data_IF_811764199955
#
_entry.id   IF_811764199955
#
_cell.length_a   1.000
_cell.length_b   1.000
_cell.length_c   1.000
_cell.angle_alpha   90.00
_cell.angle_beta   90.00
_cell.angle_gamma   90.00
#
_symmetry.space_group_name_H-M   'P 1'
#
loop_
_entity.id
_entity.type
_entity.pdbx_description
1 polymer ?
#
# COMPACT_ATOMS: atom_id res chain seq x y z
N UNK A 1 -14.09 5.61 -28.00
CA UNK A 1 -14.46 6.45 -26.57
C UNK A 1 -13.80 6.32 -25.55
N UNK A 2 -12.93 7.05 -24.96
CA UNK A 2 -12.07 6.63 -23.98
C UNK A 2 -13.15 6.65 -23.17
N UNK A 3 -12.77 5.45 -22.05
CA UNK A 3 -13.46 5.11 -21.04
C UNK A 3 -13.11 5.46 -19.35
N UNK A 4 -13.36 6.85 -19.62
CA UNK A 4 -13.68 7.43 -17.97
C UNK A 4 -13.47 6.52 -16.96
N UNK A 5 -13.47 6.92 -15.50
CA UNK A 5 -13.40 6.81 -14.59
C UNK A 5 -14.03 7.50 -13.62
N UNK A 6 -15.04 6.82 -13.26
CA UNK A 6 -15.57 6.97 -11.82
C UNK A 6 -15.01 6.70 -10.49
N UNK A 7 -14.49 7.78 -10.05
CA UNK A 7 -14.63 7.74 -8.47
C UNK A 7 -15.56 7.76 -7.50
N UNK A 8 -15.83 6.93 -6.53
CA UNK A 8 -16.88 7.15 -6.10
C UNK A 8 -16.21 6.91 -4.76
N UNK A 9 -16.79 7.45 -3.52
CA UNK A 9 -16.44 8.04 -1.96
C UNK A 9 -17.53 8.07 -1.45
N UNK A 10 -17.86 7.26 -0.67
CA UNK A 10 -18.64 7.49 0.65
C UNK A 10 -17.98 7.56 2.22
N UNK A 11 -18.35 8.40 2.52
CA UNK A 11 -18.33 8.74 4.12
C UNK A 11 -19.15 8.50 5.23
N UNK A 12 -19.00 8.19 5.86
CA UNK A 12 -19.38 8.36 7.60
C UNK A 12 -18.60 9.07 8.27
N UNK A 13 -19.41 9.97 8.21
CA UNK A 13 -18.71 11.28 9.48
C UNK A 13 -19.52 11.07 10.86
N UNK A 14 -17.93 11.45 12.07
CA UNK A 14 -18.19 11.01 13.22
C UNK A 14 -19.29 11.80 13.46
N UNK A 15 -20.26 11.62 14.55
CA UNK A 15 -20.98 12.22 15.24
C UNK A 15 -21.00 13.94 16.16
N UNK A 16 -20.05 14.06 16.42
CA UNK A 16 -19.24 14.73 16.76
C UNK A 16 -18.62 16.49 15.91
N UNK A 17 -18.56 15.98 14.49
CA UNK A 17 -18.27 17.17 13.75
C UNK A 17 -19.34 18.07 14.16
N UNK A 18 -18.28 19.29 14.30
CA UNK A 18 -19.33 20.54 14.49
C UNK A 18 -19.99 21.06 12.97
N UNK A 19 -20.87 21.16 12.72
CA UNK A 19 -21.34 22.19 11.32
C UNK A 19 -19.93 23.28 10.90
N UNK A 20 -19.58 24.15 11.77
CA UNK A 20 -18.38 24.35 10.73
C UNK A 20 -17.22 23.96 10.67
N UNK A 21 -16.70 23.06 11.35
CA UNK A 21 -15.84 21.60 10.85
C UNK A 21 -16.26 21.38 9.06
N UNK A 22 -17.44 20.57 9.47
CA UNK A 22 -18.19 20.18 8.49
C UNK A 22 -18.37 21.03 7.09
N UNK A 23 -18.72 22.13 7.44
CA UNK A 23 -19.15 23.35 6.17
C UNK A 23 -17.42 23.47 5.87
N UNK A 24 -16.54 23.76 6.05
CA UNK A 24 -14.90 23.91 6.11
C UNK A 24 -14.31 23.21 5.08
N UNK A 25 -14.92 21.88 5.78
CA UNK A 25 -14.29 20.69 4.99
C UNK A 25 -14.94 20.14 3.41
N UNK A 26 -15.99 20.31 3.22
CA UNK A 26 -17.11 20.25 2.35
C UNK A 26 -16.79 21.98 1.29
N UNK A 27 -16.53 22.82 2.01
CA UNK A 27 -15.73 24.09 0.74
C UNK A 27 -14.66 23.67 0.23
N UNK A 28 -14.11 22.99 1.23
CA UNK A 28 -12.23 22.32 0.58
C UNK A 28 -12.44 21.09 -0.57
N UNK A 29 -13.21 20.32 -0.04
CA UNK A 29 -13.60 19.19 -1.36
C UNK A 29 -13.89 19.94 -2.75
N UNK A 30 -15.12 20.75 -2.38
CA UNK A 30 -15.24 21.38 -3.67
C UNK A 30 -14.18 21.95 -4.70
N UNK A 31 -13.38 22.81 -3.55
CA UNK A 31 -11.94 23.51 -4.79
C UNK A 31 -11.30 22.48 -5.02
N UNK A 32 -11.45 21.16 -4.29
CA UNK A 32 -10.05 20.02 -5.85
C UNK A 32 -10.43 20.10 -6.82
N UNK A 33 -11.72 20.75 -7.53
CA UNK A 33 -12.22 20.13 -8.67
C UNK A 33 -11.38 21.20 -9.69
N UNK A 34 -10.85 22.10 -8.99
CA UNK A 34 -9.70 23.15 -9.57
C UNK A 34 -8.57 23.74 -8.76
N UNK A 35 -8.11 23.25 -7.91
CA UNK A 35 -7.34 23.38 -7.52
C UNK A 35 -5.95 21.99 -7.35
N UNK A 36 -7.03 20.85 -7.79
CA UNK A 36 -5.88 19.92 -8.26
C UNK A 36 -5.74 20.02 -10.39
N UNK A 37 -4.07 20.44 -9.93
CA UNK A 37 -3.40 20.51 -11.58
C UNK A 37 -2.60 19.42 -11.76
N UNK A 38 -2.76 19.02 -13.02
CA UNK A 38 -1.83 18.22 -13.47
C UNK A 38 -0.58 18.68 -13.96
N UNK A 39 0.25 17.96 -13.53
CA UNK A 39 1.88 18.48 -12.81
C UNK A 39 2.46 19.07 -14.50
N UNK A 40 1.98 18.18 -15.22
CA UNK A 40 2.47 18.80 -17.14
C UNK A 40 1.65 20.19 -17.24
N UNK A 41 1.09 20.29 -17.54
CA UNK A 41 0.04 21.04 -17.63
C UNK A 41 -0.74 22.08 -17.08
N UNK A 42 -0.55 21.97 -15.81
CA UNK A 42 -0.49 23.09 -14.91
C UNK A 42 -2.35 23.62 -14.88
N UNK A 43 -3.21 22.33 -15.57
CA UNK A 43 -4.81 22.68 -15.80
C UNK A 43 -5.49 21.90 -14.83
N UNK A 44 -6.81 21.89 -14.12
CA UNK A 44 -7.59 20.47 -13.77
C UNK A 44 -7.52 20.20 -14.62
N UNK A 45 -7.38 18.48 -13.85
CA UNK A 45 -7.95 16.89 -14.47
C UNK A 45 -9.26 16.21 -14.18
N UNK A 46 -9.41 16.77 -13.09
CA UNK A 46 -10.73 16.56 -12.43
C UNK A 46 -12.06 16.64 -13.78
N UNK A 47 -12.34 16.18 -14.49
CA UNK A 47 -13.79 16.08 -15.54
C UNK A 47 -14.60 16.51 -15.40
N UNK A 48 -15.20 16.04 -13.80
CA UNK A 48 -16.34 15.71 -12.78
C UNK A 48 -16.42 15.91 -11.55
N UNK A 49 -17.29 16.37 -10.69
CA UNK A 49 -17.20 16.21 -8.98
C UNK A 49 -18.79 16.60 -9.27
N UNK A 50 -19.92 15.42 -8.33
CA UNK A 50 -21.23 15.52 -8.15
C UNK A 50 -20.70 15.34 -6.25
N UNK A 51 -21.76 15.82 -5.76
CA UNK A 51 -21.03 14.87 -3.67
C UNK A 51 -22.96 15.34 -3.60
N UNK A 52 -23.46 15.24 -2.34
CA UNK A 52 -24.64 15.49 -1.56
C UNK A 52 -24.91 14.09 -0.23
N UNK A 53 -25.49 14.14 0.38
CA UNK A 53 -26.05 13.76 1.61
C UNK A 53 -26.90 12.79 0.85
N UNK A 54 -27.07 11.19 1.75
CA UNK A 54 -27.46 10.33 1.44
C UNK A 54 -29.05 10.66 1.79
N UNK A 55 -30.23 10.60 0.97
CA UNK A 55 -31.36 10.79 0.84
C UNK A 55 -32.01 9.37 0.51
N UNK A 56 -31.67 8.09 0.59
CA UNK A 56 -32.47 6.61 0.83
C UNK A 56 -32.23 6.47 1.87
N UNK A 57 -34.28 5.79 1.97
CA UNK A 57 -34.61 5.69 3.40
C UNK A 57 -34.11 4.13 3.66
N UNK A 58 -33.53 3.33 2.62
CA UNK A 58 -33.43 1.93 2.44
C UNK A 58 -32.48 1.57 3.70
N UNK A 59 -32.37 0.60 4.89
CA UNK A 59 -31.40 0.23 5.22
C UNK A 59 -29.81 -0.27 4.55
N UNK A 60 -29.60 -0.45 3.58
CA UNK A 60 -28.22 -0.62 2.99
C UNK A 60 -27.35 0.23 2.82
N UNK A 61 -27.22 1.54 3.69
CA UNK A 61 -26.23 2.65 3.52
C UNK A 61 -25.33 2.27 3.97
N UNK A 62 -25.36 1.22 5.12
CA UNK A 62 -23.92 0.61 6.16
C UNK A 62 -23.95 2.07 6.51
N UNK A 63 -24.64 2.34 7.04
CA UNK A 63 -24.03 4.25 7.78
C UNK A 63 -23.51 4.82 6.83
N UNK A 64 -23.43 4.93 5.77
CA UNK A 64 -22.83 6.19 5.12
C UNK A 64 -23.95 7.20 5.04
N UNK A 65 -23.41 8.66 4.86
CA UNK A 65 -23.94 9.94 5.43
C UNK A 65 -23.97 10.37 4.14
N UNK A 66 -22.77 10.23 3.17
CA UNK A 66 -22.58 11.26 2.50
C UNK A 66 -21.79 10.49 1.07
N UNK A 67 -22.21 10.94 0.02
CA UNK A 67 -21.73 10.66 -0.82
C UNK A 67 -20.54 11.64 -2.28
N UNK A 68 -19.71 10.93 -2.75
CA UNK A 68 -18.77 11.89 -3.64
C UNK A 68 -18.34 11.36 -4.60
N UNK A 69 -19.11 11.76 -5.91
CA UNK A 69 -18.32 11.49 -7.36
C UNK A 69 -17.68 12.23 -8.34
N UNK A 70 -16.15 11.75 -8.14
CA UNK A 70 -15.42 12.70 -9.36
C UNK A 70 -15.16 11.73 -10.47
N UNK A 71 -15.24 12.06 -11.52
CA UNK A 71 -14.59 11.87 -12.75
C UNK A 71 -13.44 11.93 -13.38
N UNK A 72 -12.05 11.31 -13.94
CA UNK A 72 -10.94 11.15 -14.31
C UNK A 72 -10.84 10.41 -15.87
N UNK A 73 -10.14 11.38 -16.95
CA UNK A 73 -9.84 10.87 -18.28
C UNK A 73 -8.85 9.75 -18.52
N UNK A 74 -8.43 9.20 -17.11
CA UNK A 74 -7.83 8.05 -17.29
C UNK A 74 -7.11 7.19 -16.19
N UNK A 75 -6.34 6.22 -16.25
CA UNK A 75 -5.78 5.13 -14.59
C UNK A 75 -4.80 6.55 -13.96
N UNK A 76 -4.02 6.94 -15.08
CA UNK A 76 -2.81 7.70 -14.83
C UNK A 76 -3.25 9.20 -13.86
N UNK A 77 -4.58 9.56 -13.94
CA UNK A 77 -5.15 10.96 -13.59
C UNK A 77 -5.33 10.59 -12.64
N UNK A 78 -6.23 9.32 -12.05
CA UNK A 78 -6.77 9.00 -10.80
C UNK A 78 -5.54 8.46 -9.90
N UNK A 79 -4.33 7.70 -10.48
CA UNK A 79 -3.73 7.45 -9.86
C UNK A 79 -2.27 8.42 -8.95
N UNK A 80 -2.66 9.72 -10.14
CA UNK A 80 -1.67 10.81 -9.42
C UNK A 80 -2.83 11.66 -8.49
N UNK A 81 -3.77 12.06 -8.72
CA UNK A 81 -4.44 12.25 -8.41
C UNK A 81 -4.41 11.44 -6.42
N UNK A 82 -4.79 10.39 -6.41
CA UNK A 82 -4.81 9.44 -5.17
C UNK A 82 -3.21 9.38 -4.57
N UNK A 83 -2.52 9.31 -4.93
CA UNK A 83 -0.80 8.97 -4.74
C UNK A 83 -0.09 10.57 -4.32
N UNK A 84 -0.15 11.12 -5.46
CA UNK A 84 1.06 12.68 -5.37
C UNK A 84 0.32 13.60 -5.31
N UNK A 85 -0.99 13.90 -5.84
CA UNK A 85 -1.45 15.67 -6.29
C UNK A 85 -1.10 16.30 -4.58
N UNK A 86 -0.52 17.08 -4.15
CA UNK A 86 -0.31 17.67 -2.84
C UNK A 86 -1.59 17.98 -2.58
N UNK A 87 -2.49 18.77 -2.94
CA UNK A 87 -3.39 19.26 -2.69
C UNK A 87 -4.49 18.11 -2.25
N UNK A 88 -4.65 16.95 -3.23
CA UNK A 88 -6.03 16.18 -2.71
C UNK A 88 -4.94 15.48 -1.22
N UNK A 89 -3.63 15.06 -0.88
CA UNK A 89 -2.88 14.67 0.11
C UNK A 89 -3.45 15.31 1.08
N UNK A 90 -3.27 16.69 1.16
CA UNK A 90 -3.59 17.54 2.42
C UNK A 90 -5.01 17.63 2.84
N UNK A 91 -5.80 17.37 2.12
CA UNK A 91 -7.40 17.74 1.93
C UNK A 91 -7.86 16.06 2.47
N UNK A 92 -6.95 15.12 2.47
CA UNK A 92 -6.85 13.72 3.03
C UNK A 92 -6.52 13.85 4.43
N UNK A 93 -5.46 14.29 4.98
CA UNK A 93 -4.47 14.11 6.13
C UNK A 93 -6.03 15.30 6.95
N UNK A 94 -6.36 16.45 6.32
CA UNK A 94 -7.30 17.28 7.56
C UNK A 94 -8.51 16.50 7.34
N UNK A 95 -9.10 15.68 6.23
CA UNK A 95 -10.65 14.92 6.58
C UNK A 95 -10.19 13.98 7.55
N UNK A 96 -9.30 13.21 7.83
CA UNK A 96 -9.12 11.86 8.71
C UNK A 96 -10.15 11.98 9.92
N UNK A 97 -9.36 13.20 10.73
CA UNK A 97 -10.11 12.83 12.11
C UNK A 97 -11.74 13.27 12.08
N UNK A 98 -12.64 13.50 11.07
CA UNK A 98 -13.56 13.88 11.01
C UNK A 98 -14.27 12.24 10.42
N UNK A 99 -14.09 11.32 10.15
CA UNK A 99 -14.26 10.64 9.14
C UNK A 99 -14.19 9.46 9.83
N UNK A 100 -15.24 8.71 10.49
CA UNK A 100 -15.51 7.14 11.23
C UNK A 100 -15.24 6.46 10.47
N UNK A 101 -15.81 6.13 9.08
CA UNK A 101 -15.85 5.32 8.05
C UNK A 101 -16.06 5.63 6.56
N UNK A 102 -15.13 5.11 5.84
CA UNK A 102 -14.85 5.12 3.96
C UNK A 102 -15.32 3.68 3.31
N UNK A 103 -15.77 3.87 2.59
CA UNK A 103 -16.45 3.13 1.27
C UNK A 103 -15.95 3.83 -0.29
N UNK A 104 -14.78 3.29 -0.75
CA UNK A 104 -14.19 3.48 -2.28
C UNK A 104 -14.66 2.21 -3.10
N UNK A 105 -15.33 3.20 -4.07
CA UNK A 105 -15.55 2.09 -5.46
C UNK A 105 -14.66 3.38 -7.06
N UNK A 106 -14.16 2.69 -7.66
CA UNK A 106 -13.61 2.88 -8.91
C UNK A 106 -14.55 2.20 -10.06
N UNK A 107 -15.06 2.77 -10.74
CA UNK A 107 -15.72 1.94 -12.09
C UNK A 107 -15.35 2.55 -13.49
N UNK A 108 -15.51 2.19 -14.38
CA UNK A 108 -15.94 2.07 -15.53
C UNK A 108 -16.89 1.93 -16.34
N UNK A 109 -17.88 2.84 -17.13
CA UNK A 109 -19.17 2.76 -17.56
C UNK A 109 -18.98 1.74 -18.85
N UNK A 110 -20.04 0.61 -18.07
CA UNK A 110 -20.21 -0.69 -19.40
C UNK A 110 -18.91 -2.08 -18.72
N UNK A 111 -18.09 -1.41 -18.33
CA UNK A 111 -17.29 -3.02 -17.78
C UNK A 111 -18.12 -3.66 -16.29
N UNK A 112 -18.04 -4.56 -16.63
CA UNK A 112 -18.76 -5.82 -15.78
C UNK A 112 -17.83 -7.10 -15.28
N UNK A 113 -16.65 -7.35 -16.11
CA UNK A 113 -16.00 -8.05 -16.02
C UNK A 113 -14.22 -7.84 -16.04
N UNK A 114 -13.26 -8.55 -15.18
CA UNK A 114 -11.86 -7.98 -15.40
C UNK A 114 -11.33 -8.43 -14.00
N UNK A 115 -9.74 -8.51 -14.12
CA UNK A 115 -8.89 -9.02 -13.05
C UNK A 115 -9.19 -8.07 -11.77
N UNK A 116 -9.49 -8.09 -10.41
CA UNK A 116 -9.76 -7.74 -9.45
C UNK A 116 -8.50 -6.31 -9.39
N UNK A 117 -8.91 -5.11 -9.32
CA UNK A 117 -8.00 -3.96 -8.98
C UNK A 117 -7.02 -3.92 -8.19
N UNK A 118 -5.72 -3.62 -8.68
CA UNK A 118 -4.58 -3.82 -8.10
C UNK A 118 -4.36 -1.91 -8.10
N UNK A 119 -3.60 -1.90 -6.71
CA UNK A 119 -3.39 -0.57 -6.38
C UNK A 119 -1.90 -0.51 -7.74
N UNK A 120 -2.05 0.90 -8.06
CA UNK A 120 -0.83 1.06 -9.28
C UNK A 120 0.56 1.30 -8.23
N UNK A 121 0.88 0.28 -8.22
CA UNK A 121 1.85 0.13 -7.60
C UNK A 121 3.58 0.92 -8.34
N UNK A 122 3.43 1.48 -9.18
CA UNK A 122 3.98 1.53 -10.18
C UNK A 122 5.56 1.89 -9.92
N UNK A 123 6.66 1.78 -10.94
CA UNK A 123 8.46 1.87 -10.35
C UNK A 123 7.98 3.21 -9.33
N UNK A 124 8.31 3.01 -7.53
CA UNK A 124 8.51 3.71 -6.74
C UNK A 124 9.60 3.24 -5.93
N UNK A 125 10.40 4.63 -5.40
CA UNK A 125 11.45 4.31 -4.04
C UNK A 125 10.61 4.02 -3.15
N UNK A 126 11.32 3.15 -2.06
CA UNK A 126 10.58 2.99 -0.92
C UNK A 126 11.78 3.03 0.30
N UNK A 127 11.68 3.90 1.16
CA UNK A 127 12.69 3.82 2.50
C UNK A 127 12.39 3.07 3.22
N UNK A 128 13.07 2.42 3.53
CA UNK A 128 13.73 1.46 4.28
C UNK A 128 14.50 1.40 5.79
N UNK A 129 13.74 1.22 6.52
CA UNK A 129 14.66 1.38 7.68
C UNK A 129 14.88 0.44 8.72
N UNK A 130 15.66 0.00 9.46
CA UNK A 130 16.10 -1.39 10.67
C UNK A 130 15.05 -0.44 11.66
N UNK A 131 15.11 -1.49 12.89
CA UNK A 131 14.08 -1.34 14.21
C UNK A 131 14.75 0.28 15.04
N UNK A 132 15.98 -0.50 15.07
CA UNK A 132 17.07 0.73 15.71
C UNK A 132 16.82 1.68 15.19
N UNK A 133 16.90 1.95 13.91
CA UNK A 133 17.19 3.16 12.98
C UNK A 133 18.95 3.34 12.65
N UNK A 134 19.63 2.29 12.92
CA UNK A 134 21.24 2.22 12.63
C UNK A 134 21.59 1.96 10.94
N UNK A 135 20.72 1.29 10.50
CA UNK A 135 20.82 1.65 9.01
C UNK A 135 18.76 2.15 7.95
N UNK A 136 19.38 2.39 7.46
CA UNK A 136 18.43 2.86 6.07
C UNK A 136 18.81 2.92 4.92
N UNK A 137 17.58 2.60 4.01
CA UNK A 137 17.99 2.30 2.75
C UNK A 137 16.55 2.61 1.76
N UNK A 138 17.36 3.17 -0.01
CA UNK A 138 16.36 3.05 -0.60
C UNK A 138 15.56 1.78 -1.76
N UNK A 139 14.73 0.93 -1.76
CA UNK A 139 14.40 0.07 -2.76
C UNK A 139 13.57 0.59 -3.63
N UNK A 140 13.87 0.42 -5.14
CA UNK A 140 12.99 1.01 -6.38
C UNK A 140 12.27 -0.91 -6.88
N UNK A 141 10.75 -0.90 -6.09
CA UNK A 141 10.16 -1.46 -6.46
C UNK A 141 8.87 -1.75 -7.89
N UNK A 142 9.28 -2.31 -8.74
CA UNK A 142 8.49 -2.92 -9.88
C UNK A 142 6.73 -3.07 -9.09
N UNK A 143 6.70 -3.46 -7.90
CA UNK A 143 5.57 -3.67 -7.49
C UNK A 143 5.55 -4.01 -5.71
N UNK A 144 5.05 -3.11 -5.23
CA UNK A 144 4.79 -2.93 -3.79
C UNK A 144 3.70 -3.92 -3.23
N UNK A 145 4.74 -5.73 -3.13
CA UNK A 145 3.82 -6.36 -2.50
C UNK A 145 4.83 -7.35 -2.25
N UNK A 146 3.93 -8.13 -0.88
CA UNK A 146 4.75 -9.37 -0.60
C UNK A 146 4.37 -10.84 -1.34
N UNK A 147 6.13 -11.00 -1.32
CA UNK A 147 5.97 -12.89 -1.61
C UNK A 147 6.50 -13.20 -0.47
N UNK A 148 5.52 -13.99 0.27
CA UNK A 148 5.61 -14.70 1.12
C UNK A 148 6.20 -16.10 1.17
N UNK A 149 7.49 -16.05 1.97
CA UNK A 149 8.06 -17.53 2.11
C UNK A 149 8.22 -17.99 3.36
N UNK A 150 7.97 -19.42 3.32
CA UNK A 150 7.38 -20.50 4.85
C UNK A 150 8.71 -21.52 4.67
N UNK A 151 10.12 -21.26 4.15
CA UNK A 151 10.72 -22.38 4.55
C UNK A 151 11.24 -21.97 5.72
N UNK A 152 11.71 -23.37 6.37
CA UNK A 152 12.24 -23.09 7.69
C UNK A 152 12.88 -21.94 8.15
N UNK A 153 14.33 -22.03 6.97
CA UNK A 153 15.59 -20.84 7.49
C UNK A 153 14.46 -19.51 7.23
N UNK A 154 13.73 -19.10 6.20
CA UNK A 154 13.01 -17.70 6.42
C UNK A 154 12.02 -18.14 8.12
N UNK A 155 11.75 -18.95 8.48
CA UNK A 155 11.11 -18.73 10.12
C UNK A 155 11.61 -18.63 10.78
N UNK A 156 13.04 -19.18 10.97
CA UNK A 156 13.91 -18.77 12.35
C UNK A 156 14.77 -17.81 12.02
N UNK A 157 14.86 -17.41 10.70
CA UNK A 157 15.61 -16.02 10.68
C UNK A 157 14.53 -14.82 10.63
N UNK A 158 13.65 -14.84 10.23
CA UNK A 158 12.65 -13.88 10.29
C UNK A 158 11.59 -14.04 11.77
N UNK A 159 11.98 -15.07 12.83
CA UNK A 159 11.04 -14.91 14.05
C UNK A 159 9.67 -15.39 13.94
N UNK A 160 8.95 -15.64 12.27
CA UNK A 160 7.56 -15.54 11.73
C UNK A 160 7.27 -16.85 11.70
N UNK A 161 5.81 -17.14 10.64
CA UNK A 161 5.37 -18.06 10.38
C UNK A 161 5.81 -17.96 8.83
N UNK A 162 6.22 -16.86 8.00
CA UNK A 162 7.14 -16.71 6.82
C UNK A 162 7.55 -15.22 6.93
N UNK A 163 8.13 -14.91 5.83
CA UNK A 163 8.91 -13.66 5.52
C UNK A 163 8.52 -13.18 4.40
N UNK A 164 8.27 -11.84 4.37
CA UNK A 164 7.66 -10.90 3.50
C UNK A 164 9.25 -10.39 2.04
N UNK A 165 8.86 -10.61 1.40
CA UNK A 165 10.07 -10.58 0.07
C UNK A 165 9.74 -9.46 -0.99
N UNK A 166 10.50 -9.23 -1.42
CA UNK A 166 10.96 -8.85 -2.81
C UNK A 166 11.69 -9.20 -3.64
N UNK A 167 11.93 -9.54 -4.91
CA UNK A 167 13.58 -9.51 -5.65
C UNK A 167 12.88 -8.85 -6.79
N UNK A 168 14.01 -8.04 -6.47
CA UNK A 168 14.44 -6.86 -7.46
C UNK A 168 15.81 -6.83 -7.98
N UNK A 169 16.09 -5.85 -9.32
CA UNK A 169 17.60 -6.14 -9.41
C UNK A 169 18.77 -5.06 -8.40
N UNK A 170 19.66 -5.75 -8.51
CA UNK A 170 20.85 -5.43 -7.20
C UNK A 170 20.80 -3.76 -7.45
N UNK A 171 21.10 -3.16 -8.70
CA UNK A 171 21.18 -1.62 -8.83
C UNK A 171 19.86 -0.93 -8.64
N UNK A 172 18.94 -1.57 -7.77
CA UNK A 172 17.54 -0.99 -7.48
C UNK A 172 17.62 -1.18 -6.11
N UNK A 173 18.67 -1.38 -4.89
CA UNK A 173 19.17 -1.14 -3.51
C UNK A 173 20.05 -0.68 -3.15
N UNK A 174 19.97 0.18 -2.57
CA UNK A 174 20.52 1.37 -2.09
C UNK A 174 20.52 1.78 -0.73
N UNK A 175 22.10 1.54 0.00
CA UNK A 175 22.53 1.59 1.13
C UNK A 175 22.50 3.29 1.58
N UNK A 176 21.41 4.13 2.34
CA UNK A 176 21.39 5.95 2.50
C UNK A 176 22.15 5.88 3.68
N UNK A 177 22.38 4.93 5.16
CA UNK A 177 23.16 5.07 5.99
C UNK A 177 23.54 3.59 6.75
N UNK A 178 24.29 3.49 7.18
CA UNK A 178 24.96 2.22 8.08
C UNK A 178 25.44 1.38 6.88
N UNK A 179 26.41 0.15 7.63
CA UNK A 179 26.29 -0.97 6.55
C UNK A 179 25.86 -2.05 7.49
N UNK A 180 25.46 -3.14 6.31
CA UNK A 180 24.48 -4.45 6.94
C UNK A 180 25.61 -5.30 7.24
N UNK A 181 25.97 -6.19 8.28
CA UNK A 181 26.73 -7.21 8.84
C UNK A 181 26.26 -8.08 8.21
N UNK A 182 27.30 -9.16 7.85
CA UNK A 182 26.76 -10.22 6.61
C UNK A 182 26.94 -12.06 7.35
N UNK A 183 25.71 -12.54 7.01
CA UNK A 183 25.63 -13.72 7.06
C UNK A 183 25.57 -14.87 6.58
N UNK A 184 26.42 -15.75 5.95
CA UNK A 184 26.32 -16.81 4.55
C UNK A 184 25.96 -18.67 5.09
N UNK A 185 24.86 -18.19 4.93
CA UNK A 185 24.98 -19.94 4.89
C UNK A 185 24.67 -20.64 3.21
N UNK A 186 24.04 -22.16 2.99
CA UNK A 186 23.84 -22.94 2.12
C UNK A 186 22.44 -23.13 1.50
N UNK A 187 21.85 -22.53 0.84
CA UNK A 187 20.57 -22.64 0.48
C UNK A 187 20.18 -23.80 -0.13
N UNK A 188 18.77 -24.11 -0.45
CA UNK A 188 18.48 -25.18 -0.75
C UNK A 188 18.73 -25.53 -2.20
N UNK A 189 19.13 -24.80 -2.83
CA UNK A 189 20.08 -24.91 -4.47
C UNK A 189 21.10 -25.42 -4.05
N UNK A 190 21.92 -25.70 -2.89
CA UNK A 190 23.26 -26.27 -2.75
C UNK A 190 24.63 -24.69 -2.47
N UNK A 191 23.48 -23.74 -3.42
CA UNK A 191 24.53 -22.85 -3.45
C UNK A 191 24.21 -21.96 -2.33
N UNK A 192 25.89 -20.40 -1.71
CA UNK A 192 25.86 -19.55 -0.84
C UNK A 192 25.11 -18.25 -0.66
N UNK A 193 23.97 -18.61 0.00
CA UNK A 193 22.88 -17.62 0.39
C UNK A 193 23.77 -16.27 1.26
N UNK A 194 23.91 -15.11 1.00
CA UNK A 194 24.52 -14.18 1.89
C UNK A 194 23.19 -12.90 2.75
N UNK A 195 23.07 -13.19 3.84
CA UNK A 195 21.69 -12.33 4.31
C UNK A 195 22.81 -11.24 5.02
N UNK A 196 22.22 -10.01 4.79
CA UNK A 196 22.46 -8.54 5.01
C UNK A 196 21.38 -8.33 6.39
N UNK A 197 22.16 -8.24 7.33
CA UNK A 197 21.52 -7.33 8.58
C UNK A 197 21.52 -6.70 9.98
N UNK A 198 21.05 -5.84 10.08
CA UNK A 198 21.62 -4.96 11.41
C UNK A 198 22.11 -5.68 12.69
N UNK A 199 23.43 -5.26 12.59
CA UNK A 199 23.95 -5.87 13.75
C UNK A 199 24.20 -5.45 15.54
N UNK A 200 22.83 -4.74 15.50
CA UNK A 200 22.07 -3.83 16.60
C UNK A 200 20.72 -4.52 17.18
N UNK A 201 20.42 -5.00 16.00
CA UNK A 201 18.75 -5.05 16.28
C UNK A 201 18.23 -6.04 15.22
N UNK A 202 19.24 -6.65 14.71
CA UNK A 202 19.41 -8.44 14.17
C UNK A 202 18.04 -7.89 12.98
N UNK A 203 17.45 -6.81 12.05
CA UNK A 203 16.79 -6.84 11.12
C UNK A 203 17.83 -7.16 9.96
N UNK A 204 16.58 -7.92 9.32
CA UNK A 204 17.14 -8.47 8.01
C UNK A 204 16.71 -7.65 6.90
N UNK A 205 18.07 -6.91 6.08
CA UNK A 205 17.45 -5.77 4.88
C UNK A 205 17.39 -6.54 4.20
N UNK A 206 17.79 -7.11 3.24
CA UNK A 206 17.93 -8.22 2.08
C UNK A 206 19.05 -9.54 1.67
N UNK A 207 18.40 -10.22 1.28
CA UNK A 207 19.38 -11.37 0.82
C UNK A 207 19.98 -11.43 -0.47
N UNK A 208 21.26 -12.07 -0.77
CA UNK A 208 21.65 -12.12 -2.21
C UNK A 208 22.08 -13.48 -2.46
N UNK A 209 21.35 -13.91 -3.46
CA UNK A 209 21.42 -15.67 -3.52
C UNK A 209 22.61 -15.66 -5.06
N UNK A 210 23.58 -16.59 -4.57
CA UNK A 210 24.45 -17.16 -5.48
C UNK A 210 23.63 -17.55 -7.39
N UNK A 211 22.73 -18.02 -7.18
CA UNK A 211 22.28 -18.28 -8.19
C UNK A 211 21.35 -17.48 -9.15
N UNK A 212 21.25 -16.29 -8.42
CA UNK A 212 20.80 -15.13 -8.76
C UNK A 212 21.53 -13.85 -8.48
N UNK A 213 22.54 -13.50 -9.21
CA UNK A 213 23.93 -12.59 -8.76
C UNK A 213 23.65 -11.32 -9.14
N UNK A 214 22.16 -11.23 -10.30
CA UNK A 214 22.29 -9.63 -10.29
C UNK A 214 20.70 -9.29 -9.55
N UNK A 215 20.09 -10.37 -8.86
CA UNK A 215 19.12 -9.71 -8.39
C UNK A 215 19.55 -9.58 -6.45
N UNK A 216 18.75 -8.80 -5.87
CA UNK A 216 18.43 -9.32 -4.70
C UNK A 216 16.83 -9.41 -4.10
N UNK A 217 16.87 -9.81 -2.88
CA UNK A 217 15.82 -10.60 -1.99
C UNK A 217 15.31 -9.39 -1.00
N UNK A 218 15.32 -8.11 -1.07
CA UNK A 218 14.23 -6.87 -0.14
C UNK A 218 13.22 -7.78 0.73
N UNK A 219 13.48 -7.49 2.20
CA UNK A 219 12.42 -7.84 3.11
C UNK A 219 11.72 -6.80 3.50
N UNK A 220 10.22 -6.76 3.18
CA UNK A 220 9.71 -5.24 2.55
C UNK A 220 8.40 -4.92 4.28
N UNK A 221 8.47 -5.68 4.84
CA UNK A 221 8.02 -5.55 6.32
C UNK A 221 8.72 -4.28 6.74
N UNK A 222 9.90 -3.91 6.19
CA UNK A 222 11.08 -2.97 6.69
C UNK A 222 10.70 -1.40 5.77
N UNK A 223 9.96 -2.18 4.64
CA UNK A 223 9.71 -0.45 4.32
C UNK A 223 8.72 0.31 4.56
N UNK A 224 8.51 1.59 4.09
CA UNK A 224 7.61 2.38 4.96
C UNK A 224 6.81 2.27 3.75
N UNK A 225 5.40 2.28 4.34
CA UNK A 225 4.01 1.54 3.56
C UNK A 225 3.62 0.04 3.54
N UNK A 226 4.67 -0.90 4.32
CA UNK A 226 4.26 -1.97 3.90
C UNK A 226 2.96 -2.87 4.73
N UNK A 227 2.89 -2.25 5.59
CA UNK A 227 1.29 -2.46 6.28
C UNK A 227 0.13 -2.72 5.70
N UNK A 228 0.29 -1.73 4.08
CA UNK A 228 -0.50 -1.89 3.29
C UNK A 228 -0.29 -2.50 1.99
N UNK A 229 1.15 -3.17 1.56
CA UNK A 229 1.50 -4.06 0.35
C UNK A 229 0.28 -5.47 1.14
N UNK A 230 -0.31 -5.74 0.02
CA UNK A 230 -0.92 -6.81 -0.63
C UNK A 230 0.38 -8.00 -0.51
N UNK A 231 -0.15 -9.59 0.28
CA UNK A 231 0.11 -10.66 -0.16
C UNK A 231 -0.19 -11.10 -1.48
N UNK A 232 0.87 -11.30 -2.85
CA UNK A 232 0.33 -11.82 -3.93
C UNK A 232 1.16 -12.83 -4.06
N UNK A 233 1.96 -13.73 -3.99
CA UNK A 233 2.80 -15.02 -3.97
C UNK A 233 3.44 -15.42 -3.27
N UNK A 234 3.50 -16.70 -2.98
CA UNK A 234 3.83 -17.83 -1.90
C UNK A 234 5.14 -18.26 -2.67
N UNK A 235 6.47 -18.68 -1.75
CA UNK A 235 7.16 -19.54 -1.52
C UNK A 235 7.17 -20.81 -0.71
N UNK A 236 7.91 -22.06 -1.29
CA UNK A 236 7.75 -23.44 0.19
C UNK A 236 6.86 -23.13 0.72
N UNK A 237 5.41 -23.33 0.24
CA UNK A 237 3.97 -23.51 0.66
C UNK A 237 3.73 -24.49 1.13
N UNK A 238 4.29 -25.91 1.18
CA UNK A 238 4.50 -26.77 1.74
C UNK A 238 5.09 -26.60 3.44
N UNK A 239 5.82 -25.80 3.28
CA UNK A 239 6.32 -24.74 4.78
C UNK A 239 5.23 -24.31 5.87
N UNK A 240 4.08 -24.23 5.56
CA UNK A 240 3.18 -23.11 5.77
C UNK A 240 2.53 -23.30 7.62
N UNK A 241 3.15 -23.24 8.41
CA UNK A 241 2.01 -23.55 9.99
C UNK A 241 0.92 -23.55 10.03
N UNK A 242 0.27 -24.46 9.83
CA UNK A 242 -1.44 -24.53 9.83
C UNK A 242 -2.08 -23.85 10.38
N UNK A 243 -2.26 -23.26 12.28
CA UNK A 243 -2.29 -22.61 12.82
C UNK A 243 -2.42 -21.30 11.75
N UNK A 244 -1.46 -20.97 11.36
CA UNK A 244 -1.71 -19.27 10.39
C UNK A 244 -3.11 -19.28 10.04
N UNK A 245 -3.52 -20.45 8.86
CA UNK A 245 -5.31 -20.05 8.39
C UNK A 245 -5.86 -19.87 9.12
N UNK A 246 -5.94 -20.53 10.60
CA UNK A 246 -7.41 -20.71 11.52
C UNK A 246 -7.17 -19.80 12.28
N UNK A 247 -5.94 -18.56 12.73
CA UNK A 247 -5.81 -17.48 14.25
C UNK A 247 -7.28 -17.27 13.81
N UNK A 248 -7.69 -16.26 13.16
CA UNK A 248 -8.49 -15.49 13.15
C UNK A 248 -9.95 -16.23 13.80
N UNK A 249 -10.03 -17.66 13.24
CA UNK A 249 -11.16 -18.58 13.64
C UNK A 249 -11.30 -19.71 14.90
N UNK A 250 -10.01 -19.73 15.37
CA UNK A 250 -9.27 -19.81 16.71
C UNK A 250 -8.86 -19.54 17.89
N UNK A 251 -9.18 -17.84 17.86
CA UNK A 251 -8.67 -16.96 18.78
C UNK A 251 -10.20 -16.42 19.29
N UNK A 252 -10.65 -17.14 20.60
CA UNK A 252 -11.89 -16.58 20.95
C UNK A 252 -11.75 -14.71 21.04
N UNK A 253 -12.90 -14.13 20.40
CA UNK A 253 -13.10 -13.00 20.10
C UNK A 253 -12.10 -11.74 21.38
N UNK A 254 -10.96 -11.49 21.00
CA UNK A 254 -10.16 -10.10 21.38
C UNK A 254 -8.79 -10.46 22.09
N UNK A 255 -7.98 -10.97 21.68
CA UNK A 255 -6.30 -11.44 21.64
C UNK A 255 -5.79 -10.76 20.15
#
# INVERSE_FOLDING_TARGET
MTSTITHIVLFKYRPDITWADFEAHFETFQALRTQCLHPSTNQPYMLSMRMGKNTSWEPYSKGMTHAFILEFASQADLDYYLLQDPVHREFSRKAGPWIEDSLVVDIRDGVLFGPAAKMPLGTREYRGGCHCGGLEWMARLETAEHVLCHCQTCQKLGGGPYSCNQIIPRGDLRMVRGEPAVYTYTGASGKKVRCYFCSTCTSHVYHHQEVMPEKVIVRTLLLEGARQMPATGEIFPEGKLAWVRDLKDSLPNGV
#
